data_IF_510999084604
#
_entry.id   IF_510999084604
#
_cell.length_a   1.000
_cell.length_b   1.000
_cell.length_c   1.000
_cell.angle_alpha   90.00
_cell.angle_beta   90.00
_cell.angle_gamma   90.00
#
_symmetry.space_group_name_H-M   'P 1'
#
loop_
_entity.id
_entity.type
_entity.pdbx_description
1 polymer ?
#
# COMPACT_ATOMS: atom_id res chain seq x y z
N UNK A 1 -37.38 -20.67 -0.71
CA UNK A 1 -36.74 -19.25 -1.28
C UNK A 1 -36.66 -18.59 0.01
N UNK A 2 -37.25 -17.80 0.78
CA UNK A 2 -36.91 -17.47 2.10
C UNK A 2 -36.04 -17.38 3.29
N UNK A 3 -35.50 -18.94 3.31
CA UNK A 3 -35.61 -19.49 4.23
C UNK A 3 -33.55 -19.60 3.55
N UNK A 4 -33.11 -19.84 2.23
CA UNK A 4 -32.15 -19.95 1.72
C UNK A 4 -31.21 -18.33 1.98
N UNK A 5 -32.69 -17.39 1.29
CA UNK A 5 -32.44 -15.83 1.42
C UNK A 5 -31.68 -15.41 2.91
N UNK A 6 -32.69 -15.97 4.17
CA UNK A 6 -32.13 -15.87 5.21
C UNK A 6 -30.88 -16.06 5.55
N UNK A 7 -30.45 -17.60 5.29
CA UNK A 7 -29.26 -18.18 5.31
C UNK A 7 -27.81 -17.22 4.25
N UNK A 8 -27.88 -17.52 3.17
CA UNK A 8 -27.10 -16.07 2.49
C UNK A 8 -26.70 -14.66 3.01
N UNK A 9 -27.92 -14.38 3.28
CA UNK A 9 -27.79 -12.79 4.73
C UNK A 9 -26.93 -13.08 5.50
N UNK A 10 -27.14 -14.36 6.34
CA UNK A 10 -26.36 -14.48 7.66
C UNK A 10 -25.26 -14.66 7.48
N UNK A 11 -24.73 -15.17 6.31
CA UNK A 11 -23.45 -15.91 6.04
C UNK A 11 -22.71 -14.81 5.47
N UNK A 12 -23.38 -14.09 4.48
CA UNK A 12 -22.42 -13.40 3.67
C UNK A 12 -22.40 -11.96 4.07
N UNK A 13 -23.74 -11.40 5.00
CA UNK A 13 -23.63 -10.29 5.94
C UNK A 13 -24.04 -9.03 4.43
N UNK A 14 -24.95 -8.98 3.78
CA UNK A 14 -24.47 -7.80 2.34
C UNK A 14 -25.87 -7.75 1.59
N UNK A 15 -27.29 -8.07 2.31
CA UNK A 15 -28.53 -7.56 1.71
C UNK A 15 -29.52 -6.94 2.48
N UNK A 16 -29.34 -5.84 1.71
CA UNK A 16 -30.80 -5.14 2.41
C UNK A 16 -32.06 -5.06 1.90
N UNK A 17 -33.08 -4.95 2.79
CA UNK A 17 -34.71 -5.59 2.22
C UNK A 17 -35.16 -4.69 1.20
N UNK A 18 -34.61 -3.65 1.15
CA UNK A 18 -35.70 -2.87 0.60
C UNK A 18 -35.94 -3.45 -1.32
N UNK A 19 -34.90 -4.18 -1.95
CA UNK A 19 -35.01 -4.51 -2.95
C UNK A 19 -35.43 -5.78 -3.31
N UNK A 20 -36.64 -6.27 -2.44
CA UNK A 20 -37.50 -7.00 -2.84
C UNK A 20 -38.72 -6.65 -3.23
N UNK A 21 -39.48 -5.32 -3.42
CA UNK A 21 -40.21 -5.39 -3.96
C UNK A 21 -40.79 -5.43 -5.05
N UNK A 22 -39.76 -6.02 -6.34
CA UNK A 22 -40.39 -6.44 -7.74
C UNK A 22 -40.30 -7.95 -8.45
N UNK A 23 -40.98 -8.70 -7.63
CA UNK A 23 -41.10 -9.95 -7.75
C UNK A 23 -39.73 -11.51 -7.58
N UNK A 24 -40.35 -12.04 -6.92
CA UNK A 24 -39.48 -13.67 -6.69
C UNK A 24 -38.42 -13.87 -7.47
N UNK A 25 -37.91 -13.68 -8.71
CA UNK A 25 -37.28 -14.21 -9.55
C UNK A 25 -36.16 -12.82 -9.98
N UNK A 26 -36.77 -11.69 -10.19
CA UNK A 26 -36.17 -10.64 -10.26
C UNK A 26 -34.89 -10.65 -8.75
N UNK A 27 -35.66 -10.72 -7.50
CA UNK A 27 -35.19 -10.72 -6.45
C UNK A 27 -33.89 -11.47 -5.97
N UNK A 28 -34.23 -13.24 -6.37
CA UNK A 28 -33.22 -13.84 -6.86
C UNK A 28 -32.14 -14.19 -7.23
N UNK A 29 -32.12 -13.28 -8.58
CA UNK A 29 -31.14 -12.78 -9.42
C UNK A 29 -30.49 -11.64 -8.85
N UNK A 30 -30.63 -10.68 -7.88
CA UNK A 30 -30.08 -9.35 -7.60
C UNK A 30 -29.45 -10.30 -6.43
N UNK A 31 -30.00 -11.14 -5.45
CA UNK A 31 -28.97 -11.75 -4.06
C UNK A 31 -28.10 -12.98 -4.77
N UNK A 32 -28.23 -13.12 -5.76
CA UNK A 32 -27.16 -14.32 -6.75
C UNK A 32 -26.03 -13.79 -7.29
N UNK A 33 -26.44 -12.34 -7.56
CA UNK A 33 -25.33 -11.44 -8.32
C UNK A 33 -24.00 -10.96 -7.09
N UNK A 34 -25.24 -10.40 -6.36
CA UNK A 34 -24.67 -9.40 -4.78
C UNK A 34 -23.62 -10.74 -4.23
N UNK A 35 -24.41 -11.77 -3.76
CA UNK A 35 -23.48 -13.11 -3.14
C UNK A 35 -22.49 -13.46 -3.81
N UNK A 36 -22.11 -13.66 -5.11
CA UNK A 36 -21.02 -14.03 -5.91
C UNK A 36 -20.28 -12.90 -6.12
N UNK A 37 -20.47 -11.35 -6.16
CA UNK A 37 -19.52 -10.21 -5.88
C UNK A 37 -18.58 -10.27 -4.52
N UNK A 38 -19.39 -10.59 -3.80
CA UNK A 38 -18.80 -10.59 -2.50
C UNK A 38 -18.02 -11.78 -2.28
N UNK A 39 -18.41 -13.10 -2.32
CA UNK A 39 -17.32 -13.93 -2.86
C UNK A 39 -16.10 -13.84 -4.01
N UNK A 40 -16.49 -13.55 -4.69
CA UNK A 40 -15.51 -13.05 -5.99
C UNK A 40 -14.19 -12.32 -4.93
N UNK A 41 -15.28 -11.34 -4.42
CA UNK A 41 -14.36 -9.99 -4.01
C UNK A 41 -13.11 -10.56 -2.73
N UNK A 42 -14.14 -11.31 -1.95
CA UNK A 42 -12.93 -12.04 -0.68
C UNK A 42 -12.23 -13.79 -1.26
N UNK A 43 -12.64 -14.02 -2.37
CA UNK A 43 -11.41 -14.89 -3.08
C UNK A 43 -10.61 -14.16 -3.17
N UNK A 44 -10.59 -13.35 -4.38
CA UNK A 44 -9.88 -12.51 -4.63
C UNK A 44 -8.78 -11.94 -3.72
N UNK A 45 -9.21 -11.18 -2.41
CA UNK A 45 -8.40 -10.77 -1.49
C UNK A 45 -7.45 -11.66 -1.11
N UNK A 46 -7.90 -12.81 -0.92
CA UNK A 46 -7.04 -13.89 0.18
C UNK A 46 -6.34 -14.09 -0.81
N UNK A 47 -6.35 -14.59 -2.40
CA UNK A 47 -5.24 -14.86 -3.64
C UNK A 47 -3.77 -13.71 -3.14
N UNK A 48 -4.73 -12.58 -3.53
CA UNK A 48 -3.73 -11.29 -3.04
C UNK A 48 -3.23 -11.51 -2.05
N UNK A 49 -3.54 -11.24 -1.19
CA UNK A 49 -3.19 -11.25 0.46
C UNK A 49 -1.65 -12.16 0.59
N UNK A 50 -2.33 -13.70 -0.09
CA UNK A 50 -1.47 -14.98 0.46
C UNK A 50 0.09 -14.78 -1.07
N UNK A 51 0.33 -13.96 -1.87
CA UNK A 51 1.39 -13.81 -2.73
C UNK A 51 2.00 -12.05 -2.18
N UNK A 52 1.29 -11.18 -1.55
CA UNK A 52 1.87 -10.49 -1.19
C UNK A 52 3.29 -10.82 0.30
N UNK A 53 2.05 -12.22 1.01
CA UNK A 53 2.99 -12.91 2.14
C UNK A 53 4.41 -13.56 1.58
N UNK A 54 3.68 -14.20 1.02
CA UNK A 54 5.08 -15.08 -0.43
C UNK A 54 5.94 -14.42 -0.94
N UNK A 55 5.70 -13.27 -1.60
CA UNK A 55 6.27 -12.66 -2.36
C UNK A 55 7.81 -11.80 -1.66
N UNK A 56 8.99 -11.40 -2.10
CA UNK A 56 10.17 -11.17 -1.32
C UNK A 56 10.61 -9.70 -2.24
N UNK A 57 10.28 -10.18 -3.49
CA UNK A 57 10.80 -8.87 -4.57
C UNK A 57 9.94 -8.39 -5.32
N UNK A 58 9.84 -7.10 -5.57
CA UNK A 58 8.91 -6.24 -6.40
C UNK A 58 8.60 -6.64 -7.85
N UNK A 59 9.21 -7.75 -8.47
CA UNK A 59 8.67 -8.54 -9.33
C UNK A 59 7.39 -10.22 -9.19
N UNK A 60 7.67 -10.46 -7.64
CA UNK A 60 6.58 -11.25 -7.44
C UNK A 60 4.63 -10.62 -7.09
N UNK A 61 4.77 -9.58 -7.50
CA UNK A 61 3.19 -9.01 -7.33
C UNK A 61 3.12 -8.00 -7.87
N UNK A 62 2.10 -7.72 -8.59
CA UNK A 62 1.64 -6.60 -9.69
C UNK A 62 0.72 -5.89 -8.78
N UNK A 63 1.22 -4.24 -8.90
CA UNK A 63 0.16 -3.28 -8.02
C UNK A 63 -1.34 -3.36 -8.88
N UNK A 64 -1.22 -3.75 -10.11
CA UNK A 64 -2.69 -3.75 -10.97
C UNK A 64 -3.87 -4.91 -10.53
N UNK A 65 -2.82 -5.36 -9.96
CA UNK A 65 -3.90 -7.29 -9.71
C UNK A 65 -4.66 -6.23 -8.31
N UNK A 66 -4.11 -5.32 -7.45
CA UNK A 66 -5.20 -4.53 -6.82
C UNK A 66 -5.86 -3.46 -7.42
N UNK A 67 -5.26 -2.89 -7.99
CA UNK A 67 -6.07 -1.62 -9.04
C UNK A 67 -7.39 -2.37 -9.60
N UNK A 68 -7.21 -3.36 -10.14
CA UNK A 68 -8.30 -3.50 -11.26
C UNK A 68 -9.54 -3.79 -10.70
N UNK A 69 -9.63 -3.95 -9.21
CA UNK A 69 -10.91 -4.29 -8.89
C UNK A 69 -11.77 -3.01 -7.80
N UNK A 70 -10.56 -1.70 -7.79
CA UNK A 70 -11.97 -1.30 -7.18
C UNK A 70 -12.94 -0.13 -8.19
N UNK A 71 -14.01 0.43 -8.00
CA UNK A 71 -14.31 0.94 -8.84
C UNK A 71 -14.16 2.19 -9.72
N UNK A 72 -14.43 2.62 -10.93
CA UNK A 72 -13.21 3.79 -11.30
C UNK A 72 -13.32 5.42 -10.80
N UNK A 73 -14.74 5.57 -10.41
CA UNK A 73 -14.51 6.68 -9.21
C UNK A 73 -13.52 6.31 -8.28
N UNK A 74 -12.88 6.03 -8.32
CA UNK A 74 -12.14 5.19 -6.62
C UNK A 74 -10.82 5.17 -7.05
N UNK A 75 -10.26 5.30 -8.69
CA UNK A 75 -9.15 5.09 -8.72
C UNK A 75 -8.62 5.92 -9.38
N UNK A 76 -7.00 6.31 -9.41
CA UNK A 76 -6.73 6.98 -10.53
C UNK A 76 -5.43 6.36 -10.62
N UNK A 77 -4.83 6.43 -11.70
CA UNK A 77 -3.30 5.83 -12.98
C UNK A 77 -2.47 6.96 -13.52
N UNK A 78 -1.40 6.79 -13.10
CA UNK A 78 -0.13 7.84 -13.70
C UNK A 78 0.69 6.68 -13.88
N UNK A 79 1.57 7.26 -15.37
CA UNK A 79 2.21 6.18 -15.81
C UNK A 79 3.26 7.38 -16.82
N UNK A 80 4.66 7.23 -17.03
CA UNK A 80 5.69 7.77 -17.54
C UNK A 80 7.07 6.98 -17.78
N UNK A 81 7.29 7.05 -19.08
CA UNK A 81 8.48 6.80 -19.02
C UNK A 81 9.91 7.32 -18.41
N UNK A 82 10.64 6.95 -17.84
CA UNK A 82 11.56 7.56 -16.93
C UNK A 82 12.86 6.67 -16.99
N UNK A 83 14.15 7.47 -17.05
CA UNK A 83 15.54 7.40 -17.30
C UNK A 83 16.05 6.69 -15.83
N UNK A 84 15.27 7.94 -14.68
CA UNK A 84 15.57 7.55 -13.45
C UNK A 84 14.57 7.40 -12.26
N UNK A 85 14.63 6.92 -10.98
CA UNK A 85 13.37 6.67 -10.46
C UNK A 85 12.36 8.32 -9.96
N UNK A 86 13.56 9.30 -10.07
CA UNK A 86 12.90 10.52 -10.16
C UNK A 86 12.17 10.69 -11.13
N UNK A 87 10.61 10.99 -10.63
CA UNK A 87 9.97 11.70 -12.02
C UNK A 87 10.00 13.10 -11.74
N UNK A 88 10.38 13.87 -12.37
CA UNK A 88 10.21 15.21 -12.55
C UNK A 88 8.36 15.98 -12.53
N UNK A 89 7.79 16.87 -11.34
CA UNK A 89 6.53 17.11 -11.20
C UNK A 89 5.58 15.94 -10.63
N UNK A 90 6.20 14.71 -10.07
CA UNK A 90 5.01 14.36 -9.40
C UNK A 90 5.51 14.17 -7.92
N UNK A 91 6.59 14.78 -7.25
CA UNK A 91 7.03 14.63 -5.93
C UNK A 91 5.70 15.67 -5.67
N UNK A 92 5.41 17.09 -6.15
CA UNK A 92 4.30 17.75 -5.48
C UNK A 92 2.92 17.01 -5.40
N UNK A 93 2.78 16.24 -5.52
CA UNK A 93 1.73 15.26 -6.08
C UNK A 93 1.83 14.45 -4.78
N UNK A 94 2.72 13.41 -4.80
CA UNK A 94 3.16 12.48 -3.53
C UNK A 94 3.21 13.64 -1.99
N UNK A 95 3.67 14.95 -1.96
CA UNK A 95 4.23 15.42 -1.08
C UNK A 95 2.05 15.82 -0.82
N UNK A 96 1.16 16.49 -1.55
CA UNK A 96 0.23 16.30 -1.17
C UNK A 96 -0.59 15.38 -0.50
N UNK A 97 -0.21 14.11 -1.32
CA UNK A 97 -0.97 13.10 -0.56
C UNK A 97 -0.38 12.69 0.85
N UNK A 98 0.92 12.95 1.14
CA UNK A 98 1.01 12.90 2.22
C UNK A 98 0.37 13.34 3.69
N UNK A 99 0.68 14.78 3.25
CA UNK A 99 0.73 16.18 4.45
C UNK A 99 -0.87 15.79 4.35
N UNK A 100 -1.98 15.01 3.55
CA UNK A 100 -3.18 14.45 3.88
C UNK A 100 -3.32 13.39 5.20
N UNK A 101 -2.25 13.17 5.82
CA UNK A 101 -2.15 12.44 6.67
C UNK A 101 -2.85 13.31 8.05
N UNK A 102 -3.32 12.35 9.30
CA UNK A 102 -4.38 13.59 10.10
C UNK A 102 -3.68 12.54 11.51
N UNK A 103 -3.46 10.91 11.15
CA UNK A 103 -2.42 10.13 12.39
C UNK A 103 -1.78 9.42 11.70
N UNK A 104 -1.96 8.74 11.07
CA UNK A 104 -0.60 7.97 10.65
C UNK A 104 -0.12 7.62 9.27
N UNK A 105 0.70 7.26 8.93
CA UNK A 105 1.42 6.25 7.36
C UNK A 105 2.32 5.07 7.40
N UNK A 106 1.66 4.35 6.87
CA UNK A 106 2.27 3.20 6.58
C UNK A 106 3.14 3.12 5.41
N UNK A 107 4.46 2.50 5.18
CA UNK A 107 5.15 2.49 4.11
C UNK A 107 5.37 0.94 3.82
N UNK A 108 5.31 -0.02 2.40
CA UNK A 108 5.75 -0.60 1.85
C UNK A 108 7.00 0.14 1.39
N UNK A 109 8.31 -0.58 1.58
CA UNK A 109 9.62 -0.13 0.75
C UNK A 109 10.53 -0.87 0.68
N UNK A 110 11.47 -0.78 -0.65
CA UNK A 110 12.88 -1.79 -0.50
C UNK A 110 13.51 -1.41 0.41
N UNK A 111 14.26 -0.16 0.60
CA UNK A 111 15.59 0.47 1.23
C UNK A 111 15.30 1.83 1.50
N UNK A 112 14.74 2.43 1.43
CA UNK A 112 13.57 3.83 1.78
C UNK A 112 14.23 4.79 1.06
N UNK A 113 14.86 4.69 -0.35
CA UNK A 113 15.44 5.39 -1.19
C UNK A 113 14.61 6.55 -1.59
N UNK A 114 13.31 6.41 -1.36
CA UNK A 114 12.58 7.70 -1.71
C UNK A 114 12.70 9.08 -0.66
N UNK A 115 12.98 8.62 0.37
CA UNK A 115 13.53 9.70 1.50
C UNK A 115 14.40 10.61 0.44
N UNK A 116 15.22 10.17 -0.05
CA UNK A 116 16.08 10.75 -0.81
C UNK A 116 15.39 11.71 -2.16
N UNK A 117 14.17 11.45 -2.04
CA UNK A 117 13.95 12.07 -3.71
C UNK A 117 13.47 13.63 -3.47
N UNK A 118 14.61 14.48 -4.37
CA UNK A 118 13.97 15.80 -4.21
C UNK A 118 14.04 16.53 -5.53
N UNK A 119 12.99 17.39 -6.21
CA UNK A 119 13.09 18.45 -7.49
C UNK A 119 13.36 19.70 -7.17
N UNK A 120 13.88 20.42 -6.18
CA UNK A 120 14.03 21.05 -6.48
C UNK A 120 12.79 22.28 -5.79
N UNK A 121 11.84 21.73 -5.53
CA UNK A 121 10.46 22.33 -5.53
C UNK A 121 10.09 21.38 -4.17
N UNK A 122 10.35 19.95 -4.08
CA UNK A 122 9.71 19.21 -2.55
C UNK A 122 10.80 18.18 -2.60
N UNK A 123 11.21 18.14 -1.35
CA UNK A 123 12.03 17.32 -0.80
C UNK A 123 11.46 16.44 0.14
N UNK A 124 11.59 14.95 -0.19
CA UNK A 124 10.28 14.63 0.62
C UNK A 124 11.21 13.83 2.16
N UNK A 125 12.22 14.04 1.84
CA UNK A 125 12.47 14.18 3.59
C UNK A 125 12.02 14.91 4.40
N UNK A 126 12.05 16.56 4.13
CA UNK A 126 11.53 18.14 4.80
C UNK A 126 9.56 17.42 4.89
N UNK A 127 8.83 17.09 3.67
CA UNK A 127 7.63 16.39 4.42
C UNK A 127 7.32 15.60 5.34
N UNK A 128 8.59 14.52 5.39
CA UNK A 128 8.88 13.40 6.55
C UNK A 128 8.30 13.76 7.99
N UNK A 129 9.71 15.27 8.13
CA UNK A 129 9.96 15.98 9.10
C UNK A 129 9.02 16.87 9.55
N UNK A 130 7.94 17.57 8.44
CA UNK A 130 6.81 18.23 8.88
C UNK A 130 5.97 17.69 9.15
N UNK A 131 5.67 16.38 8.93
CA UNK A 131 4.56 15.23 9.25
C UNK A 131 4.96 14.70 11.15
N UNK A 132 6.12 14.25 11.31
CA UNK A 132 6.39 13.94 12.77
C UNK A 132 6.51 15.06 13.38
N UNK A 133 7.39 16.64 13.18
CA UNK A 133 6.55 17.51 13.92
C UNK A 133 5.22 17.66 14.27
N UNK A 134 3.99 17.41 13.16
CA UNK A 134 2.55 17.51 13.49
C UNK A 134 2.29 16.37 14.75
N UNK A 135 3.46 15.20 14.79
CA UNK A 135 2.52 14.27 15.68
C UNK A 135 2.10 12.92 14.93
N UNK A 136 2.10 13.24 13.13
CA UNK A 136 1.69 11.77 12.42
C UNK A 136 2.62 10.35 12.82
N UNK A 137 2.42 9.64 13.12
CA UNK A 137 3.45 8.68 13.05
C UNK A 137 3.72 7.65 11.89
N UNK A 138 4.79 7.54 11.76
CA UNK A 138 5.25 6.47 10.54
C UNK A 138 5.82 5.13 10.96
N UNK A 139 5.26 4.33 10.52
CA UNK A 139 5.21 2.99 10.28
C UNK A 139 5.98 2.15 8.98
N UNK A 140 7.22 1.52 8.77
CA UNK A 140 7.69 1.08 7.99
C UNK A 140 8.23 -0.09 7.67
N UNK A 141 7.92 -1.08 7.03
CA UNK A 141 8.34 -2.29 6.53
C UNK A 141 8.95 -2.00 5.31
N UNK A 142 10.09 -2.20 5.61
CA UNK A 142 11.00 -2.78 4.44
C UNK A 142 12.67 -3.47 4.51
N UNK A 143 13.37 -3.88 3.80
CA UNK A 143 14.69 -4.26 3.76
C UNK A 143 15.45 -3.79 4.18
N UNK A 144 16.14 -4.25 5.43
CA UNK A 144 17.18 -3.14 6.44
C UNK A 144 18.71 -4.69 5.91
N UNK A 145 19.40 -3.43 5.03
CA UNK A 145 20.66 -4.06 4.64
C UNK A 145 21.58 -2.89 4.66
N UNK A 146 22.68 -3.02 3.98
CA UNK A 146 24.36 -2.00 4.19
C UNK A 146 23.75 -1.16 3.43
N UNK A 147 22.83 -1.76 2.09
CA UNK A 147 22.92 -0.42 1.40
C UNK A 147 21.72 0.76 1.51
N UNK A 148 20.36 0.05 2.56
CA UNK A 148 19.86 0.86 3.25
C UNK A 148 20.30 1.50 4.31
N UNK A 149 21.04 0.95 4.97
CA UNK A 149 21.01 1.85 6.57
C UNK A 149 21.35 3.12 6.77
N UNK A 150 22.19 3.89 5.63
CA UNK A 150 22.04 5.84 5.76
C UNK A 150 20.48 6.11 5.89
N UNK A 151 19.80 5.21 5.29
CA UNK A 151 18.27 6.12 4.51
C UNK A 151 17.59 5.70 6.33
N UNK A 152 17.84 4.97 6.21
CA UNK A 152 17.26 4.21 8.01
C UNK A 152 17.73 4.73 8.90
N UNK A 153 18.95 4.94 9.19
CA UNK A 153 19.20 6.03 10.35
C UNK A 153 19.07 7.71 10.18
N UNK A 154 19.06 8.27 8.70
CA UNK A 154 18.13 9.96 8.31
C UNK A 154 16.86 9.65 8.89
N UNK A 155 16.05 9.00 8.39
CA UNK A 155 14.76 8.77 9.09
C UNK A 155 14.32 8.56 10.79
N UNK A 156 15.59 7.74 11.08
CA UNK A 156 15.36 7.59 12.86
C UNK A 156 15.68 8.64 13.25
N UNK A 157 16.38 9.83 12.61
CA UNK A 157 17.25 10.78 13.41
C UNK A 157 15.74 11.69 13.61
N UNK A 158 14.88 11.91 13.05
CA UNK A 158 13.30 12.98 13.26
C UNK A 158 12.97 12.26 14.65
N UNK A 159 12.75 10.89 15.25
CA UNK A 159 12.07 10.22 16.39
C UNK A 159 13.71 11.49 17.80
N UNK A 160 14.74 11.31 17.28
CA UNK A 160 15.99 12.10 18.31
C UNK A 160 15.21 13.77 18.35
N UNK A 161 15.31 14.11 16.95
CA UNK A 161 14.80 15.64 17.05
C UNK A 161 13.82 15.83 17.53
N UNK A 162 12.29 15.43 17.52
CA UNK A 162 11.79 15.76 18.27
C UNK A 162 11.21 15.41 19.76
N UNK A 163 12.31 14.49 19.98
CA UNK A 163 11.68 13.66 21.26
C UNK A 163 10.82 12.59 21.36
N UNK A 164 10.52 11.89 20.19
CA UNK A 164 8.97 11.33 19.79
C UNK A 164 9.57 10.56 19.58
N UNK A 165 8.74 8.97 19.58
CA UNK A 165 8.86 7.28 18.81
C UNK A 165 7.83 7.25 17.59
N UNK A 166 7.48 8.62 17.03
CA UNK A 166 7.12 9.03 15.73
C UNK A 166 6.70 7.33 14.93
N UNK A 167 8.37 7.28 14.52
CA UNK A 167 8.76 6.41 13.64
C UNK A 167 9.49 5.39 14.01
N UNK A 168 8.55 4.11 13.47
CA UNK A 168 9.03 2.76 14.01
C UNK A 168 9.07 2.25 12.42
N UNK A 169 10.76 1.49 12.34
CA UNK A 169 11.07 0.85 10.92
C UNK A 169 11.56 -0.88 11.44
N UNK A 170 11.02 -1.37 10.82
CA UNK A 170 11.05 -2.90 10.75
C UNK A 170 11.28 -3.51 9.90
N UNK A 171 12.55 -4.84 9.77
CA UNK A 171 13.16 -5.75 8.25
C UNK A 171 12.08 -6.44 7.93
N UNK A 172 11.56 -6.59 7.14
CA UNK A 172 11.34 -7.68 6.28
C UNK A 172 10.99 -7.40 4.61
N UNK A 173 11.42 -8.67 3.97
CA UNK A 173 11.83 -8.38 2.81
C UNK A 173 9.81 -8.87 2.32
N UNK A 174 9.50 -8.05 1.20
CA UNK A 174 8.14 -8.28 0.47
C UNK A 174 8.15 -7.48 -0.43
N UNK A 175 7.05 -7.71 -1.64
CA UNK A 175 7.14 -7.22 -2.93
C UNK A 175 6.47 -5.76 -3.07
N UNK A 176 5.52 -5.07 -1.87
CA UNK A 176 4.93 -4.37 -2.27
C UNK A 176 5.81 -2.69 -2.16
N UNK A 177 5.26 -1.68 -3.14
CA UNK A 177 6.26 -0.58 -2.86
C UNK A 177 4.68 0.46 -2.34
N UNK A 178 4.50 0.41 -1.43
CA UNK A 178 2.97 0.98 -1.17
C UNK A 178 2.98 2.28 0.38
N UNK A 179 2.44 3.27 0.16
CA UNK A 179 1.94 3.73 0.75
C UNK A 179 0.36 4.10 1.28
N UNK A 180 0.15 3.69 2.52
CA UNK A 180 -1.38 4.04 3.00
C UNK A 180 -1.42 5.41 4.22
N UNK A 181 -2.09 5.94 3.65
CA UNK A 181 -2.71 7.09 4.92
C UNK A 181 -3.75 6.85 5.61
N UNK A 182 -3.72 7.07 6.67
CA UNK A 182 -5.15 6.61 7.56
C UNK A 182 -5.93 5.29 7.47
N UNK A 183 -5.31 4.59 6.55
CA UNK A 183 -5.96 3.55 6.41
C UNK A 183 -7.53 3.72 5.33
N UNK A 184 -7.64 4.77 4.32
CA UNK A 184 -8.08 5.49 3.57
C UNK A 184 -7.76 5.55 2.09
N UNK A 185 -6.59 6.06 2.05
CA UNK A 185 -6.00 6.11 0.74
C UNK A 185 -4.55 5.29 0.47
N UNK A 186 -4.33 4.55 -0.72
CA UNK A 186 -3.41 4.38 -0.91
C UNK A 186 -2.38 4.73 -1.99
N UNK A 187 -1.18 4.63 -2.10
CA UNK A 187 -0.69 4.91 -3.21
C UNK A 187 0.25 3.61 -3.54
N UNK A 188 0.51 3.21 -4.68
CA UNK A 188 1.36 1.73 -5.55
C UNK A 188 1.78 2.54 -6.57
N UNK A 189 3.32 1.73 -6.04
CA UNK A 189 4.33 2.07 -6.78
C UNK A 189 5.27 0.96 -7.68
N UNK A 190 4.42 0.93 -8.91
CA UNK A 190 5.03 -0.44 -10.00
C UNK A 190 6.46 0.05 -11.06
N UNK A 191 7.11 -0.77 -11.03
CA UNK A 191 8.28 -0.01 -12.17
C UNK A 191 8.30 -1.58 -13.18
N UNK A 192 8.45 -1.17 -14.51
CA UNK A 192 8.42 -2.08 -15.55
C UNK A 192 9.20 -1.75 -16.27
N UNK A 193 10.29 -2.66 -16.48
CA UNK A 193 11.80 -2.91 -17.01
C UNK A 193 11.70 -3.01 -18.45
N UNK A 194 12.93 -2.25 -19.21
CA UNK A 194 12.86 -2.86 -21.15
C UNK A 194 12.89 -4.36 -20.77
N UNK A 195 12.26 -4.75 -22.12
CA UNK A 195 12.75 -6.29 -22.23
C UNK A 195 12.10 -7.19 -21.58
N UNK A 196 11.65 -6.97 -20.97
CA UNK A 196 10.60 -8.24 -19.82
C UNK A 196 9.69 -8.71 -20.74
N UNK A 197 9.45 -8.48 -21.81
CA UNK A 197 8.50 -8.77 -23.12
C UNK A 197 8.46 -8.21 -23.93
N UNK A 198 9.76 -7.76 -24.62
CA UNK A 198 9.99 -6.96 -25.83
C UNK A 198 9.08 -5.45 -25.88
N UNK A 199 8.15 -5.21 -25.34
CA UNK A 199 6.87 -4.47 -25.67
C UNK A 199 7.27 -2.62 -25.04
N UNK A 200 8.28 -2.79 -24.14
CA UNK A 200 8.78 -1.75 -23.69
C UNK A 200 10.63 -1.17 -24.08
N UNK A 201 10.18 -0.19 -24.61
CA UNK A 201 11.62 0.69 -24.69
C UNK A 201 12.27 1.30 -24.13
N UNK A 202 11.64 1.77 -22.58
CA UNK A 202 12.15 2.62 -21.92
C UNK A 202 11.66 1.82 -20.05
N UNK A 203 12.26 1.86 -19.29
CA UNK A 203 11.62 1.82 -18.19
C UNK A 203 10.76 2.57 -17.86
N UNK A 204 9.42 1.80 -17.27
CA UNK A 204 8.13 2.66 -16.86
C UNK A 204 7.86 3.05 -15.33
N UNK A 205 7.07 4.20 -14.94
CA UNK A 205 7.03 3.87 -13.74
C UNK A 205 5.82 4.17 -13.75
N UNK A 206 4.77 3.47 -12.99
CA UNK A 206 3.42 3.64 -12.84
C UNK A 206 2.84 3.83 -11.57
N UNK A 207 1.94 4.92 -11.07
CA UNK A 207 1.23 4.97 -10.00
C UNK A 207 -0.14 5.04 -9.89
N UNK A 208 -0.45 4.12 -8.92
CA UNK A 208 -1.73 4.08 -8.94
C UNK A 208 -2.32 4.35 -7.29
N UNK A 209 -3.09 5.87 -7.59
CA UNK A 209 -3.36 6.13 -5.95
C UNK A 209 -5.08 5.52 -5.90
N UNK A 210 -5.32 5.24 -4.72
CA UNK A 210 -6.71 4.30 -4.75
C UNK A 210 -7.20 4.90 -3.17
N UNK A 211 -8.61 5.67 -3.43
CA UNK A 211 -9.36 6.65 -2.67
C UNK A 211 -10.64 6.00 -1.90
N UNK A 212 -10.33 4.49 -1.53
CA UNK A 212 -11.01 3.44 -0.77
C UNK A 212 -11.10 3.19 0.65
N UNK A 213 -11.96 3.08 1.49
CA UNK A 213 -11.75 2.78 2.77
C UNK A 213 -11.51 1.32 3.15
N UNK A 214 -12.05 0.65 2.20
CA UNK A 214 -12.41 -0.90 2.79
C UNK A 214 -11.17 -1.24 2.02
N UNK A 215 -10.53 -1.34 0.79
CA UNK A 215 -9.05 -1.26 0.01
C UNK A 215 -7.64 -0.63 1.45
N UNK A 216 -8.32 0.61 1.61
CA UNK A 216 -7.34 0.79 2.52
C UNK A 216 -7.20 0.14 4.15
N UNK A 217 -8.27 -0.15 4.11
CA UNK A 217 -8.24 -1.18 5.61
C UNK A 217 -7.72 -2.46 5.79
N UNK A 218 -8.23 -2.91 4.55
CA UNK A 218 -7.57 -4.28 4.26
C UNK A 218 -6.36 -4.16 4.19
N UNK A 219 -5.47 -3.33 3.16
CA UNK A 219 -4.08 -3.49 2.92
C UNK A 219 -3.24 -3.17 4.62
N UNK A 220 -3.94 -1.81 5.17
CA UNK A 220 -3.95 -2.02 6.44
C UNK A 220 -3.48 -2.89 7.25
N UNK A 221 -4.52 -3.62 7.40
CA UNK A 221 -4.36 -4.82 8.36
C UNK A 221 -2.97 -5.97 7.51
N UNK A 222 -2.87 -5.98 6.44
CA UNK A 222 -2.19 -6.70 5.76
C UNK A 222 -0.24 -6.61 6.55
N UNK A 223 -0.63 -4.97 6.77
CA UNK A 223 0.69 -4.01 6.79
C UNK A 223 1.17 -4.89 8.61
N UNK A 224 -0.11 -4.63 9.28
CA UNK A 224 0.02 -4.79 10.64
C UNK A 224 0.74 -5.87 10.88
N UNK A 225 -0.39 -7.11 10.32
CA UNK A 225 0.21 -8.27 10.26
C UNK A 225 1.82 -8.46 10.04
N UNK A 226 2.26 -8.14 9.03
CA UNK A 226 3.62 -8.40 8.39
C UNK A 226 4.54 -7.69 9.40
N UNK A 227 4.03 -6.49 10.06
CA UNK A 227 4.57 -5.63 10.80
C UNK A 227 5.10 -6.01 12.20
N UNK A 228 4.16 -6.90 12.68
CA UNK A 228 3.81 -7.46 13.67
C UNK A 228 4.89 -8.91 13.65
N UNK A 229 5.57 -9.49 13.35
CA UNK A 229 6.34 -10.75 13.03
C UNK A 229 7.77 -10.14 11.61
N UNK A 230 7.75 -8.87 11.95
CA UNK A 230 9.17 -8.41 11.44
C UNK A 230 10.33 -8.02 12.17
N UNK A 231 11.35 -8.06 12.14
CA UNK A 231 12.18 -7.49 12.68
C UNK A 231 13.07 -6.16 13.36
N UNK A 232 12.81 -5.38 14.33
CA UNK A 232 13.38 -4.19 14.30
C UNK A 232 14.35 -4.03 13.59
N UNK A 233 14.52 -2.63 13.13
CA UNK A 233 15.73 -2.39 12.22
C UNK A 233 16.81 -2.39 13.23
N UNK A 234 16.86 -1.79 14.33
CA UNK A 234 18.01 -1.80 15.69
C UNK A 234 18.70 -2.77 15.73
N UNK A 235 17.94 -4.35 15.82
CA UNK A 235 18.66 -5.41 15.87
C UNK A 235 18.94 -5.96 14.76
N UNK A 236 18.60 -5.46 13.35
CA UNK A 236 18.61 -5.94 11.97
C UNK A 236 19.90 -5.20 11.98
N UNK A 237 20.05 -3.73 12.38
CA UNK A 237 21.52 -3.29 11.95
C UNK A 237 22.90 -3.90 12.52
N UNK A 238 22.32 -4.20 13.94
CA UNK A 238 23.76 -4.59 14.83
C UNK A 238 24.04 -6.11 14.28
N UNK A 239 23.02 -6.82 13.65
CA UNK A 239 23.39 -8.11 13.17
C UNK A 239 24.37 -7.96 11.79
N UNK A 240 24.16 -7.19 11.08
CA UNK A 240 24.80 -6.27 9.66
C UNK A 240 26.07 -5.67 10.44
N UNK A 241 26.08 -5.17 11.66
CA UNK A 241 27.47 -4.94 12.22
C UNK A 241 28.55 -5.41 12.80
N UNK A 242 28.05 -6.45 12.70
CA UNK A 242 28.82 -7.99 13.38
C UNK A 242 29.11 -8.77 12.43
N UNK A 243 28.73 -8.55 11.31
CA UNK A 243 28.94 -9.13 9.77
C UNK A 243 30.35 -8.46 8.67
N UNK A 244 30.55 -7.12 9.28
CA UNK A 244 31.78 -6.34 8.90
C UNK A 244 32.66 -5.83 9.81
#
# INVERSE_FOLDING_TARGET
VDRYIEEIISEYGTLNRRIFREGTRGALKIIYWAAIEKVSHSVFQKEIEKRIYEGKTREDFAAFDIFQHLPDKNKEVWMKAAKNEIVAGRLGSFKKFLLGAKKQILFFSGNLSFINFDDGETNVFEVLDELVQKGISIKVICRVDIVGKDNIEKLLSLNFKYGKELIEIRHREQPLRATIVDGKMINLKEVRMPGERGELKNKMIIIYTLKDKEWGAWLSKIFWKMFSHAIGSKKRLQEIDKLG
#
